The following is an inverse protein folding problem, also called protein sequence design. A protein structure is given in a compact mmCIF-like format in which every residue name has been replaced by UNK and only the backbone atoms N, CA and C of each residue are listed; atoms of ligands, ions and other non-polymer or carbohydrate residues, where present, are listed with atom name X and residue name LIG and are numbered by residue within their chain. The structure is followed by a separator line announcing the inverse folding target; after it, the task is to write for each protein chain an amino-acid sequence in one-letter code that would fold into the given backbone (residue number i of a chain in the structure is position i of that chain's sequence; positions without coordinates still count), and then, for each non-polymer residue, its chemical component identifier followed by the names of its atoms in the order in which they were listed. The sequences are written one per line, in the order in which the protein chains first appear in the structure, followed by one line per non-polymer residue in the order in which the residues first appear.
data_IF_069842694749
#
_entry.id   IF_069842694749
#
_cell.length_a   1.000
_cell.length_b   1.000
_cell.length_c   1.000
_cell.angle_alpha   90.00
_cell.angle_beta   90.00
_cell.angle_gamma   90.00
#
_symmetry.space_group_name_H-M   'P 1'
#
loop_
_entity.id
_entity.type
_entity.pdbx_description
1 polymer ?
#
# COMPACT_ATOMS: atom_id res chain seq x y z
N UNK A 1 2.45 14.21 -11.20
CA UNK A 1 2.31 13.01 -10.02
C UNK A 1 2.82 11.82 -10.19
N UNK A 2 3.25 11.41 -11.09
CA UNK A 2 3.89 10.41 -11.95
C UNK A 2 5.27 10.01 -10.89
N UNK A 3 5.91 10.48 -10.05
CA UNK A 3 7.36 10.16 -9.63
C UNK A 3 7.33 9.07 -8.63
N UNK A 4 6.49 9.05 -7.78
CA UNK A 4 6.47 8.11 -6.99
C UNK A 4 5.06 7.18 -6.97
N UNK A 5 4.90 6.74 -7.99
CA UNK A 5 4.27 5.10 -8.24
C UNK A 5 4.82 4.54 -8.97
N UNK A 6 4.59 2.76 -8.83
CA UNK A 6 5.35 2.12 -9.82
C UNK A 6 5.24 2.60 -11.15
N UNK A 7 5.63 2.64 -12.14
CA UNK A 7 5.61 2.49 -13.65
C UNK A 7 6.15 1.41 -14.30
N UNK A 8 5.21 1.02 -15.49
CA UNK A 8 5.02 -0.41 -15.77
C UNK A 8 6.86 -0.99 -16.58
N UNK A 9 7.44 -0.06 -16.45
CA UNK A 9 9.16 -0.41 -16.96
C UNK A 9 9.80 -0.74 -15.74
N UNK A 10 8.86 -0.37 -14.38
CA UNK A 10 9.74 -1.10 -12.97
C UNK A 10 9.54 -2.73 -12.60
N UNK A 11 10.53 -3.11 -13.43
CA UNK A 11 10.45 -4.75 -13.56
C UNK A 11 10.65 -5.54 -12.22
N UNK A 12 10.46 -4.72 -11.26
CA UNK A 12 11.23 -5.50 -9.60
C UNK A 12 10.61 -4.29 -8.40
N UNK A 13 9.76 -4.61 -7.95
CA UNK A 13 8.94 -3.93 -6.95
C UNK A 13 9.68 -3.26 -5.41
N UNK A 14 10.96 -4.46 -5.24
CA UNK A 14 11.88 -4.06 -4.22
C UNK A 14 13.21 -3.10 -4.76
N UNK A 15 13.39 -2.73 -6.11
CA UNK A 15 13.81 -1.80 -6.41
C UNK A 15 13.49 -0.70 -6.85
N UNK A 16 11.99 -0.46 -7.38
CA UNK A 16 11.24 0.29 -7.35
C UNK A 16 11.20 1.32 -6.14
N UNK A 17 10.51 0.58 -4.90
CA UNK A 17 10.43 0.90 -3.63
C UNK A 17 11.69 1.36 -3.08
N UNK A 18 13.43 0.42 -3.27
CA UNK A 18 14.10 1.65 -2.88
C UNK A 18 14.57 2.50 -3.22
N UNK A 19 14.33 2.67 -4.73
CA UNK A 19 13.96 4.16 -4.92
C UNK A 19 13.66 5.13 -4.31
N UNK A 20 12.22 4.82 -4.36
CA UNK A 20 11.40 5.91 -4.00
C UNK A 20 11.47 6.43 -2.78
N UNK A 21 11.93 4.84 -1.81
CA UNK A 21 12.07 5.48 -0.58
C UNK A 21 13.35 6.40 -0.43
N UNK A 22 14.25 6.30 -1.01
CA UNK A 22 15.77 7.35 -0.69
C UNK A 22 15.25 8.66 -2.09
N UNK A 23 14.60 8.67 -2.94
CA UNK A 23 13.85 9.76 -3.04
C UNK A 23 13.25 11.39 -2.24
N UNK A 24 12.57 10.73 -1.62
CA UNK A 24 11.54 11.28 -0.60
C UNK A 24 12.36 11.99 0.96
N UNK A 25 11.97 12.69 1.09
CA UNK A 25 12.95 13.23 2.44
C UNK A 25 12.43 12.55 3.49
N UNK A 26 12.95 12.52 4.73
CA UNK A 26 12.88 11.83 5.80
C UNK A 26 11.53 11.83 6.76
N UNK A 27 10.67 13.20 6.80
CA UNK A 27 9.51 13.59 6.83
C UNK A 27 8.14 12.41 6.06
N UNK A 28 8.71 12.85 4.41
CA UNK A 28 7.55 11.81 3.66
C UNK A 28 7.81 10.19 4.28
N UNK A 29 9.07 9.79 4.13
CA UNK A 29 9.47 8.54 4.32
C UNK A 29 8.49 7.65 5.16
N UNK A 30 8.35 7.74 6.58
CA UNK A 30 7.74 6.97 6.89
C UNK A 30 6.34 6.50 6.35
N UNK A 31 5.50 7.52 6.13
CA UNK A 31 4.19 7.74 5.90
C UNK A 31 4.23 7.02 4.30
N UNK A 32 5.18 7.43 3.30
CA UNK A 32 5.57 6.57 2.31
C UNK A 32 5.49 4.84 2.31
N UNK A 33 6.24 4.45 2.88
CA UNK A 33 6.71 2.85 3.55
C UNK A 33 5.56 1.98 4.13
N UNK A 34 4.62 3.36 5.11
CA UNK A 34 3.79 2.45 5.39
C UNK A 34 2.52 2.71 4.24
N UNK A 35 2.19 3.30 3.34
CA UNK A 35 1.53 3.30 2.68
C UNK A 35 1.55 2.27 1.31
N UNK A 36 3.09 2.29 1.08
CA UNK A 36 3.37 1.05 -0.22
C UNK A 36 2.92 -0.35 0.92
N UNK A 37 3.11 -0.22 2.14
CA UNK A 37 3.12 -1.73 3.01
C UNK A 37 1.73 -2.03 2.66
N UNK A 38 0.63 -1.17 3.05
CA UNK A 38 -0.59 -1.15 2.87
C UNK A 38 -1.45 -1.63 1.93
N UNK A 39 -0.36 -1.36 0.54
CA UNK A 39 -0.91 -1.67 -0.70
C UNK A 39 -0.32 -3.26 -1.17
N UNK A 40 0.80 -3.13 -0.85
CA UNK A 40 0.98 -4.57 -0.72
C UNK A 40 0.29 -5.68 -0.25
N UNK A 41 -0.18 -5.25 1.15
CA UNK A 41 -0.92 -6.23 1.82
C UNK A 41 -2.52 -6.37 1.28
N UNK A 42 -2.69 -5.26 1.28
CA UNK A 42 -4.59 -5.79 0.44
C UNK A 42 -4.10 -6.29 -0.80
N UNK A 43 -3.00 -6.16 -2.03
CA UNK A 43 -3.26 -6.99 -3.08
C UNK A 43 -3.11 -8.43 -3.05
N UNK A 44 -2.50 -8.71 -1.48
CA UNK A 44 -1.65 -9.93 -1.21
C UNK A 44 -3.43 -10.78 -0.68
N UNK A 45 -4.27 -9.98 -0.18
CA UNK A 45 -5.28 -10.48 0.74
C UNK A 45 -6.38 -10.63 -0.42
N UNK A 46 -6.53 -9.30 -1.47
CA UNK A 46 -7.60 -9.61 -2.27
C UNK A 46 -6.96 -10.68 -3.45
N UNK A 47 -5.93 -11.10 -3.76
CA UNK A 47 -5.58 -12.07 -4.08
C UNK A 47 -5.85 -13.57 -3.88
N UNK A 48 -5.74 -13.32 -2.54
CA UNK A 48 -5.99 -14.65 -1.67
C UNK A 48 -7.09 -14.98 -1.50
N UNK A 49 -8.40 -14.02 -1.45
CA UNK A 49 -9.85 -14.10 -1.79
C UNK A 49 -10.03 -14.66 -3.05
N UNK A 50 -9.11 -13.97 -3.94
CA UNK A 50 -9.69 -14.91 -5.40
C UNK A 50 -9.60 -16.42 -5.36
N UNK A 51 -8.45 -16.34 -5.46
CA UNK A 51 -7.79 -17.89 -5.40
C UNK A 51 -8.16 -19.15 -4.26
N UNK A 52 -8.65 -18.71 -2.96
CA UNK A 52 -9.13 -19.61 -2.01
C UNK A 52 -10.97 -19.51 -1.93
N UNK A 53 -11.38 -18.05 -2.67
CA UNK A 53 -12.66 -18.21 -2.04
C UNK A 53 -13.67 -17.96 -3.63
N UNK A 54 -12.87 -17.86 -4.54
CA UNK A 54 -13.45 -17.91 -6.20
C UNK A 54 -14.03 -16.41 -6.34
N UNK A 55 -13.87 -15.40 -5.56
CA UNK A 55 -13.82 -13.96 -6.20
C UNK A 55 -12.57 -13.43 -7.48
N UNK A 56 -13.63 -12.62 -7.71
CA UNK A 56 -13.07 -12.31 -9.03
C UNK A 56 -12.31 -11.00 -9.26
N UNK A 57 -10.89 -10.79 -9.72
CA UNK A 57 -10.20 -10.01 -9.17
C UNK A 57 -10.79 -8.59 -9.45
N UNK A 58 -11.26 -7.57 -8.63
CA UNK A 58 -11.66 -6.30 -8.67
C UNK A 58 -10.50 -5.36 -8.24
N UNK A 59 -10.64 -4.14 -8.89
CA UNK A 59 -9.81 -3.14 -8.17
C UNK A 59 -10.71 -1.79 -7.13
N UNK A 60 -11.77 -2.02 -7.50
CA UNK A 60 -12.71 -1.38 -6.78
C UNK A 60 -12.80 -2.26 -5.37
N UNK A 61 -13.26 -3.61 -5.35
CA UNK A 61 -12.90 -3.95 -4.00
C UNK A 61 -11.97 -4.32 -3.38
N UNK A 62 -10.71 -4.24 -3.78
CA UNK A 62 -9.40 -4.16 -2.80
C UNK A 62 -8.95 -2.44 -2.71
N UNK A 63 -9.50 -1.73 -3.47
CA UNK A 63 -9.34 -0.10 -2.70
C UNK A 63 -10.61 0.23 -1.37
N UNK A 64 -11.54 -0.89 -1.36
CA UNK A 64 -12.33 -0.64 0.02
C UNK A 64 -11.60 -1.52 0.88
N UNK A 65 -11.03 -2.59 0.67
CA UNK A 65 -10.37 -3.79 1.64
C UNK A 65 -9.21 -2.52 1.77
N UNK A 66 -8.43 -1.96 1.63
CA UNK A 66 -7.61 -0.54 2.09
C UNK A 66 -8.00 0.01 2.71
N UNK A 67 -9.53 0.89 2.64
CA UNK A 67 -9.73 1.63 3.42
C UNK A 67 -10.66 1.10 4.64
N UNK A 68 -11.13 0.24 4.89
CA UNK A 68 -11.19 -1.06 6.30
C UNK A 68 -9.84 -1.27 6.84
N UNK A 69 -9.09 -1.55 6.14
CA UNK A 69 -7.66 -1.72 7.08
C UNK A 69 -7.02 -0.58 7.63
N UNK A 70 -6.97 0.31 6.54
CA UNK A 70 -6.36 1.65 7.32
C UNK A 70 -7.52 1.97 8.75
N UNK A 71 -8.85 1.83 8.48
CA UNK A 71 -9.61 1.99 9.55
C UNK A 71 -9.67 1.71 11.27
N UNK A 72 -9.38 0.00 10.60
CA UNK A 72 -9.08 -0.68 11.42
C UNK A 72 -7.85 -0.50 12.48
N UNK A 73 -6.85 -0.23 11.37
CA UNK A 73 -5.12 -0.11 12.18
C UNK A 73 -5.39 1.17 13.29
N UNK A 74 -6.27 2.46 12.60
CA UNK A 74 -6.33 3.44 13.72
C UNK A 74 -7.09 3.15 14.66
N UNK A 75 -7.98 2.20 15.06
CA UNK A 75 -9.10 2.01 15.84
C UNK A 75 -8.43 1.09 17.16
N UNK A 76 -6.97 -0.02 16.06
CA UNK A 76 -5.93 -0.98 17.15
C UNK A 76 -5.22 0.26 18.05
N UNK A 77 -5.34 1.84 17.57
CA UNK A 77 -3.91 2.45 18.42
C UNK A 77 -3.08 2.46 17.50
N UNK A 78 -3.02 1.97 15.75
CA UNK A 78 -1.87 2.59 14.95
C UNK A 78 -1.89 3.92 15.08
N UNK A 79 -1.22 4.66 15.60
CA UNK A 79 -0.76 5.90 14.83
C UNK A 79 -0.49 6.10 13.57
N UNK A 80 -1.36 6.44 12.79
CA UNK A 80 -0.62 7.07 11.68
C UNK A 80 0.04 8.33 11.60
N UNK A 81 1.24 8.49 11.43
CA UNK A 81 1.66 9.77 11.78
C UNK A 81 1.04 11.01 11.18
N UNK A 82 -0.17 11.75 11.93
CA UNK A 82 -0.43 12.88 11.68
C UNK A 82 -0.69 13.40 13.30
N UNK A 83 0.15 14.13 14.23
CA UNK A 83 -0.12 15.06 14.90
C UNK A 83 1.07 16.12 15.06
N UNK A 84 0.10 17.39 14.89
CA UNK A 84 1.02 18.54 14.78
C UNK A 84 1.89 18.65 16.18
#
# INVERSE_FOLDING_TARGET
MAALSPQPTNGSFDKWWRMVDTTVSNSTRRGLNSLISLGAWTLWRHHNECVFNGSTPNLATALIMAGEETWLWSMAGAKIADRP
#
